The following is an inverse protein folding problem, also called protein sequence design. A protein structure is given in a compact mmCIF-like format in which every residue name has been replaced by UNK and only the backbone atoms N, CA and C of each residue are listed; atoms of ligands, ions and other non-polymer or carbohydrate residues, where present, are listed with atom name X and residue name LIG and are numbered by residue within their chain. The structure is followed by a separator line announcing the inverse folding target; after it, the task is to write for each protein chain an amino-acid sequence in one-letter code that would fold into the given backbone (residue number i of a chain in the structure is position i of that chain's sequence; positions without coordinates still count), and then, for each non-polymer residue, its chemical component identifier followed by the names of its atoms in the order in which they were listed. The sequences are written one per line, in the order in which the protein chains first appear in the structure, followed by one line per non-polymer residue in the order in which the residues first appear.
data_IF_454579744197
#
_entry.id   IF_454579744197
#
_cell.length_a   1.000
_cell.length_b   1.000
_cell.length_c   1.000
_cell.angle_alpha   90.00
_cell.angle_beta   90.00
_cell.angle_gamma   90.00
#
_symmetry.space_group_name_H-M   'P 1'
#
loop_
_entity.id
_entity.type
_entity.pdbx_description
1 polymer ?
#
# COMPACT_ATOMS: atom_id res chain seq x y z
N UNK A 1 20.74 16.44 84.63
CA UNK A 1 22.13 17.14 84.13
C UNK A 1 22.50 16.62 82.71
N UNK A 2 23.43 17.78 81.97
CA UNK A 2 24.24 17.82 81.20
C UNK A 2 24.28 16.96 80.03
N UNK A 3 24.06 16.80 79.12
CA UNK A 3 23.75 17.49 77.75
C UNK A 3 24.00 16.96 76.46
N UNK A 4 23.84 17.81 75.60
CA UNK A 4 24.88 17.70 73.89
C UNK A 4 24.52 16.72 73.33
N UNK A 5 23.66 16.73 71.73
CA UNK A 5 24.12 17.42 70.35
C UNK A 5 22.84 17.08 69.44
N UNK A 6 22.46 18.04 69.28
CA UNK A 6 21.42 18.40 67.97
C UNK A 6 22.04 19.05 66.91
N UNK A 7 22.69 18.20 65.77
CA UNK A 7 22.82 18.80 64.71
C UNK A 7 21.95 18.40 63.20
N UNK A 8 20.98 19.64 63.24
CA UNK A 8 20.49 19.61 62.08
C UNK A 8 21.49 20.91 60.92
N UNK A 9 21.72 20.18 60.34
CA UNK A 9 22.21 20.81 58.88
C UNK A 9 21.49 21.41 58.10
N UNK A 10 21.21 22.87 58.40
CA UNK A 10 21.09 23.94 57.21
C UNK A 10 21.30 23.56 55.68
N UNK A 11 20.33 23.36 54.87
CA UNK A 11 20.67 23.58 53.58
C UNK A 11 20.87 24.94 53.25
N UNK A 12 22.43 25.29 52.87
CA UNK A 12 22.44 26.34 52.03
C UNK A 12 22.21 25.72 50.49
N UNK A 13 20.51 26.66 50.41
CA UNK A 13 20.64 26.76 49.09
C UNK A 13 21.50 27.66 48.26
N UNK A 14 22.17 26.82 47.16
CA UNK A 14 23.33 27.55 46.32
C UNK A 14 22.29 28.19 45.58
N UNK A 15 22.65 29.30 45.34
CA UNK A 15 22.02 30.47 44.30
C UNK A 15 22.83 30.49 43.44
N UNK A 16 21.68 29.62 42.53
CA UNK A 16 22.63 28.90 40.96
C UNK A 16 22.64 30.65 40.30
N UNK A 17 23.52 30.79 40.02
CA UNK A 17 24.13 32.52 39.12
C UNK A 17 23.04 32.68 38.02
N UNK A 18 22.08 33.60 37.73
CA UNK A 18 21.34 33.84 36.78
C UNK A 18 22.27 34.02 35.62
N UNK A 19 21.55 33.17 34.33
CA UNK A 19 22.39 33.34 33.35
C UNK A 19 22.65 34.31 33.07
N UNK A 20 24.00 34.58 32.63
CA UNK A 20 25.17 35.64 32.47
C UNK A 20 24.70 36.60 31.02
N UNK A 21 24.27 37.82 30.97
CA UNK A 21 23.47 37.95 29.71
C UNK A 21 24.30 39.29 28.97
N UNK A 22 25.81 38.17 28.39
CA UNK A 22 26.57 38.89 27.52
C UNK A 22 26.34 39.46 26.80
N UNK A 23 25.39 39.07 25.93
CA UNK A 23 24.97 40.04 24.04
C UNK A 23 24.16 40.25 24.40
N UNK A 24 22.72 39.93 25.52
CA UNK A 24 22.12 40.89 25.87
C UNK A 24 22.32 42.18 25.69
N UNK A 25 23.48 42.89 26.71
CA UNK A 25 23.40 43.65 27.90
C UNK A 25 24.91 44.53 26.80
N UNK A 26 25.33 43.98 25.54
CA UNK A 26 25.52 44.65 24.61
C UNK A 26 25.19 46.17 24.09
N UNK A 27 25.63 47.34 23.57
CA UNK A 27 25.52 48.21 23.21
C UNK A 27 25.30 48.05 21.71
N UNK A 28 24.18 48.19 20.74
CA UNK A 28 24.12 48.08 19.36
C UNK A 28 23.49 46.74 19.05
N UNK A 29 23.27 45.42 20.12
CA UNK A 29 22.83 44.12 20.34
C UNK A 29 23.86 43.14 19.41
N UNK A 30 23.26 42.40 18.83
CA UNK A 30 24.11 41.08 18.22
C UNK A 30 24.47 41.38 16.80
N UNK A 31 25.73 40.97 15.97
CA UNK A 31 26.08 41.60 14.74
C UNK A 31 25.31 40.17 13.81
N UNK A 32 24.96 40.64 12.19
CA UNK A 32 24.31 40.09 11.15
C UNK A 32 25.48 39.05 10.71
N UNK A 33 26.73 38.92 10.84
CA UNK A 33 28.16 38.27 10.43
C UNK A 33 28.85 38.39 11.24
N UNK A 34 30.17 37.68 10.65
CA UNK A 34 31.33 37.27 11.52
C UNK A 34 31.87 38.42 11.71
N UNK A 35 31.87 39.26 13.18
CA UNK A 35 32.23 40.66 13.32
C UNK A 35 33.39 40.54 14.86
N UNK A 36 34.89 40.54 14.30
CA UNK A 36 36.02 40.34 15.73
C UNK A 36 36.24 41.52 16.82
N UNK A 37 35.06 42.69 16.20
CA UNK A 37 34.62 43.93 17.68
C UNK A 37 33.01 43.20 18.03
N UNK A 38 32.49 42.40 17.70
CA UNK A 38 31.38 41.72 17.89
C UNK A 38 31.39 41.05 19.68
N UNK A 39 32.28 41.58 20.15
CA UNK A 39 32.47 40.94 21.49
C UNK A 39 32.33 41.41 22.72
N UNK A 40 31.87 40.44 23.79
CA UNK A 40 31.47 40.76 25.15
C UNK A 40 32.34 39.93 26.30
N UNK A 41 32.74 40.63 27.13
CA UNK A 41 33.48 40.39 28.39
C UNK A 41 32.92 38.96 29.20
N UNK A 42 34.02 38.11 29.11
CA UNK A 42 33.84 36.85 29.64
C UNK A 42 35.17 36.29 30.87
N UNK A 43 35.51 36.44 31.61
CA UNK A 43 35.76 36.46 32.89
C UNK A 43 36.81 37.13 32.46
N UNK A 44 38.31 36.59 32.10
CA UNK A 44 39.90 36.71 31.77
C UNK A 44 40.12 37.09 30.11
N UNK A 45 38.85 36.72 29.18
CA UNK A 45 39.04 36.85 27.64
C UNK A 45 37.37 37.18 26.87
N UNK A 46 37.56 37.67 26.04
CA UNK A 46 36.49 37.62 25.28
C UNK A 46 35.47 36.62 24.50
N UNK A 47 34.27 36.57 24.90
CA UNK A 47 32.93 36.03 23.56
C UNK A 47 32.63 36.66 22.87
N UNK A 48 32.09 35.84 21.67
CA UNK A 48 31.33 36.12 20.50
C UNK A 48 29.89 36.55 20.15
N UNK A 49 29.41 37.66 19.88
CA UNK A 49 27.86 37.89 20.32
C UNK A 49 27.39 38.04 18.69
N UNK A 50 27.93 37.36 17.39
CA UNK A 50 27.42 37.46 16.26
C UNK A 50 26.83 36.02 15.59
N UNK A 51 26.27 36.29 13.93
CA UNK A 51 25.45 35.15 13.80
C UNK A 51 26.19 34.12 13.53
N UNK A 52 27.59 34.24 13.54
CA UNK A 52 28.81 32.72 13.16
C UNK A 52 28.90 31.77 13.93
N UNK A 53 27.98 32.54 15.43
CA UNK A 53 28.24 31.44 16.64
C UNK A 53 26.66 30.68 16.87
N UNK A 54 25.45 30.77 15.91
CA UNK A 54 24.22 30.53 15.57
C UNK A 54 24.50 29.38 14.95
N UNK A 55 25.66 29.15 14.00
CA UNK A 55 25.87 27.85 13.34
C UNK A 55 26.71 26.70 13.53
N UNK A 56 27.29 27.08 14.92
CA UNK A 56 28.82 25.83 14.59
C UNK A 56 29.01 25.55 16.18
N UNK A 57 28.25 26.72 16.99
CA UNK A 57 28.56 26.18 18.70
C UNK A 57 30.02 26.28 19.10
N UNK A 58 30.81 27.12 18.27
CA UNK A 58 32.13 27.21 18.46
C UNK A 58 32.14 26.99 20.24
N UNK A 59 33.59 26.80 20.96
CA UNK A 59 33.49 27.45 22.53
C UNK A 59 33.98 28.81 22.79
N UNK A 60 34.26 29.59 21.41
CA UNK A 60 34.79 30.83 21.80
C UNK A 60 33.30 31.87 21.84
N UNK A 61 32.41 31.61 21.78
CA UNK A 61 30.81 31.98 21.58
C UNK A 61 29.86 31.96 23.11
N UNK A 62 29.34 33.46 23.12
CA UNK A 62 28.85 33.72 24.15
C UNK A 62 27.64 32.44 25.10
N UNK A 63 27.89 32.70 25.77
CA UNK A 63 26.64 31.66 26.15
C UNK A 63 24.98 32.00 25.93
N UNK A 64 24.74 32.79 26.09
CA UNK A 64 23.34 33.96 25.74
C UNK A 64 23.11 33.81 24.39
N UNK A 65 24.21 33.80 23.47
CA UNK A 65 23.89 34.24 21.93
C UNK A 65 22.64 33.61 21.21
N UNK A 66 22.10 32.24 21.48
CA UNK A 66 21.83 31.43 21.11
C UNK A 66 20.25 32.01 21.59
N UNK A 67 19.74 32.45 22.21
CA UNK A 67 19.06 33.03 22.89
C UNK A 67 18.27 34.42 22.69
N UNK A 68 19.53 35.23 22.21
CA UNK A 68 19.19 36.83 22.61
C UNK A 68 19.51 37.70 20.74
N UNK A 69 20.17 36.46 19.95
CA UNK A 69 20.64 37.17 18.73
C UNK A 69 19.93 36.34 17.87
N UNK A 70 19.09 35.30 18.27
CA UNK A 70 18.10 35.13 16.67
C UNK A 70 17.03 35.74 15.91
N UNK A 71 17.46 36.96 16.05
CA UNK A 71 16.29 37.87 14.94
C UNK A 71 17.12 39.28 14.83
N UNK A 72 17.23 38.82 13.33
CA UNK A 72 17.84 39.71 12.07
C UNK A 72 16.83 40.89 12.10
N UNK A 73 17.05 42.17 12.13
CA UNK A 73 16.78 43.14 11.98
C UNK A 73 16.49 43.69 10.13
N UNK A 74 15.56 43.60 9.41
CA UNK A 74 15.11 44.33 8.25
C UNK A 74 14.46 45.74 8.67
N UNK A 75 15.18 46.97 8.11
CA UNK A 75 14.76 48.28 8.61
C UNK A 75 13.44 48.64 8.07
N UNK A 76 12.74 48.95 8.92
CA UNK A 76 11.10 50.04 8.95
C UNK A 76 11.72 50.82 7.58
N UNK A 77 10.70 50.56 7.32
CA UNK A 77 9.87 51.60 6.41
C UNK A 77 8.26 52.28 6.91
N UNK A 78 7.98 53.10 7.27
CA UNK A 78 6.92 53.08 8.13
C UNK A 78 5.92 53.90 6.49
N UNK A 79 5.02 52.64 6.35
CA UNK A 79 3.54 52.65 5.73
C UNK A 79 2.67 51.79 6.77
N UNK A 80 1.88 52.78 7.15
CA UNK A 80 0.62 52.41 7.92
C UNK A 80 -0.29 51.05 6.81
N UNK A 81 -0.45 50.10 6.64
CA UNK A 81 -1.17 49.42 6.55
C UNK A 81 -1.36 48.28 7.58
N UNK A 82 -2.41 48.45 7.81
CA UNK A 82 -3.68 46.61 8.55
C UNK A 82 -2.40 45.23 8.15
N UNK A 83 -1.97 44.86 9.18
CA UNK A 83 -1.91 43.60 8.44
C UNK A 83 -3.39 42.98 7.71
N UNK A 84 -3.23 43.17 6.18
CA UNK A 84 -4.37 42.38 5.39
C UNK A 84 -4.58 41.54 6.16
N UNK A 85 -5.86 41.20 6.84
CA UNK A 85 -6.88 39.87 7.08
C UNK A 85 -6.80 38.78 5.29
N UNK A 86 -5.72 38.60 5.18
CA UNK A 86 -5.00 38.08 3.36
C UNK A 86 -4.35 36.51 3.36
N UNK A 87 -5.22 35.66 3.10
CA UNK A 87 -5.06 34.37 3.42
C UNK A 87 -4.97 33.71 1.56
N UNK A 88 -4.80 32.74 2.22
CA UNK A 88 -5.01 31.44 0.39
C UNK A 88 -6.52 31.15 0.65
N UNK A 89 -7.38 31.09 -0.21
CA UNK A 89 -8.91 30.69 0.24
C UNK A 89 -9.27 29.48 -0.81
N UNK A 90 -8.93 28.65 -0.03
CA UNK A 90 -9.65 27.04 -0.60
C UNK A 90 -10.85 26.46 0.08
N UNK A 91 -11.63 25.88 -0.80
CA UNK A 91 -13.06 25.35 -0.83
C UNK A 91 -14.28 26.38 0.46
N UNK A 92 -13.30 28.01 0.47
CA UNK A 92 -14.54 28.38 1.33
C UNK A 92 -13.67 28.51 2.89
N UNK A 93 -12.60 28.22 2.80
CA UNK A 93 -12.16 28.64 4.02
C UNK A 93 -10.46 28.92 3.77
N UNK A 94 -10.23 30.19 4.70
CA UNK A 94 -8.96 31.07 5.10
C UNK A 94 -8.00 30.39 5.02
N UNK A 95 -6.76 30.25 4.89
CA UNK A 95 -5.32 30.18 5.27
C UNK A 95 -4.38 30.56 5.38
N UNK A 96 -4.00 30.99 6.19
CA UNK A 96 -2.54 32.05 6.66
C UNK A 96 -1.88 30.96 5.74
N UNK A 97 -0.45 32.48 5.83
CA UNK A 97 1.12 32.68 5.22
C UNK A 97 1.74 31.59 6.02
N UNK A 98 2.02 30.24 5.18
CA UNK A 98 2.79 29.67 5.74
C UNK A 98 1.82 28.20 6.82
N UNK A 99 0.35 28.25 6.43
CA UNK A 99 -0.03 26.79 6.47
C UNK A 99 -0.58 26.40 5.75
N UNK A 100 -0.55 25.34 6.09
CA UNK A 100 -0.21 24.17 4.80
C UNK A 100 -1.95 23.25 5.12
N UNK A 101 -2.14 22.64 3.46
CA UNK A 101 -3.54 22.00 3.77
C UNK A 101 -3.14 20.74 3.08
N UNK A 102 -3.87 19.05 3.22
CA UNK A 102 -3.66 18.59 2.34
C UNK A 102 -4.53 17.99 1.29
N UNK A 103 -4.46 18.21 -0.59
CA UNK A 103 -5.39 17.99 -1.38
C UNK A 103 -4.91 17.42 -1.90
N UNK A 104 -6.02 15.96 -1.87
CA UNK A 104 -5.61 14.81 -2.13
C UNK A 104 -4.60 14.33 -1.53
N UNK A 105 -3.27 13.62 -2.70
CA UNK A 105 -2.34 13.20 -2.15
C UNK A 105 -1.25 14.75 -1.66
N UNK A 106 -1.56 15.64 -2.21
CA UNK A 106 -0.55 16.66 -2.38
C UNK A 106 -0.45 17.78 -1.23
N UNK A 107 0.27 18.13 -0.41
CA UNK A 107 0.68 18.94 0.11
C UNK A 107 1.10 20.37 -0.44
N UNK A 108 -0.24 21.47 -0.06
CA UNK A 108 -0.33 22.63 -0.60
C UNK A 108 -0.04 23.85 0.73
N UNK A 109 0.94 24.65 0.49
CA UNK A 109 1.22 25.50 1.50
C UNK A 109 0.77 26.99 0.95
N UNK A 110 0.04 27.87 1.85
CA UNK A 110 0.10 29.12 1.21
C UNK A 110 1.05 30.04 1.52
N UNK A 111 1.39 30.66 0.40
CA UNK A 111 2.60 32.12 0.17
C UNK A 111 2.38 33.17 -0.32
N UNK A 112 2.76 34.52 0.31
CA UNK A 112 2.53 35.52 0.20
C UNK A 112 3.87 35.71 -1.25
N UNK A 113 3.45 35.93 -2.82
CA UNK A 113 4.27 36.72 -3.49
C UNK A 113 3.71 37.49 -4.11
N UNK A 114 4.98 38.00 -5.38
CA UNK A 114 4.36 39.60 -5.65
C UNK A 114 3.10 40.00 -6.16
N UNK A 115 2.04 38.73 -6.82
CA UNK A 115 1.05 38.80 -7.30
C UNK A 115 -0.26 39.08 -5.94
N UNK A 116 0.06 38.35 -5.10
CA UNK A 116 -0.96 37.74 -3.78
C UNK A 116 -0.44 36.56 -2.93
N UNK A 117 -1.69 36.44 -2.43
CA UNK A 117 -1.40 34.79 -1.43
C UNK A 117 -1.64 33.98 -2.74
N UNK A 118 -0.98 33.06 -2.59
CA UNK A 118 -0.79 31.46 -3.72
C UNK A 118 -1.07 30.38 -3.08
N UNK A 119 -1.84 29.23 -3.26
CA UNK A 119 -1.28 27.91 -3.30
C UNK A 119 0.15 27.19 -3.53
N UNK A 120 0.99 26.83 -3.06
CA UNK A 120 2.01 26.23 -3.95
C UNK A 120 1.99 24.67 -3.44
N UNK A 121 1.64 23.52 -3.94
CA UNK A 121 0.90 22.43 -4.08
C UNK A 121 2.63 22.00 -4.59
N UNK A 122 2.39 20.47 -4.04
CA UNK A 122 3.38 19.17 -4.21
C UNK A 122 3.07 18.97 -5.40
N UNK A 123 3.52 18.04 -6.75
CA UNK A 123 2.76 17.55 -7.83
C UNK A 123 3.36 16.49 -8.13
N UNK A 124 2.98 15.28 -6.87
CA UNK A 124 2.97 14.33 -6.96
C UNK A 124 1.27 13.85 -7.74
N UNK A 125 1.57 12.75 -8.27
CA UNK A 125 0.32 12.15 -9.07
C UNK A 125 -0.15 11.20 -8.45
N UNK A 126 -1.48 11.84 -7.53
CA UNK A 126 -2.42 10.77 -6.73
C UNK A 126 -2.93 9.52 -7.48
N UNK A 127 -3.10 8.53 -6.64
CA UNK A 127 -3.72 7.73 -7.11
C UNK A 127 -5.03 7.75 -8.18
N UNK A 128 -6.25 7.83 -6.81
CA UNK A 128 -7.68 8.57 -6.68
C UNK A 128 -7.59 9.70 -7.71
N UNK A 129 -8.28 10.11 -9.21
CA UNK A 129 -8.12 10.91 -9.32
C UNK A 129 -9.63 11.79 -10.03
N UNK A 130 -10.32 12.69 -9.52
CA UNK A 130 -11.08 13.23 -9.86
C UNK A 130 -11.74 13.51 -11.31
N UNK A 131 -10.98 13.86 -12.26
CA UNK A 131 -10.42 14.19 -13.36
C UNK A 131 -11.12 12.47 -14.24
N UNK A 132 -10.07 11.53 -13.67
CA UNK A 132 -10.58 10.17 -14.16
C UNK A 132 -12.05 10.09 -14.07
N UNK A 133 -12.19 10.04 -12.81
CA UNK A 133 -13.61 9.80 -12.28
C UNK A 133 -15.03 10.14 -13.06
N UNK A 134 -15.11 11.55 -13.27
CA UNK A 134 -15.74 12.69 -14.03
C UNK A 134 -15.72 11.94 -15.56
N UNK A 135 -14.32 11.50 -16.20
CA UNK A 135 -14.25 10.75 -17.86
C UNK A 135 -14.96 10.19 -18.03
N UNK A 136 -14.58 8.84 -16.46
CA UNK A 136 -15.24 7.63 -17.25
C UNK A 136 -17.24 7.38 -16.98
N UNK A 137 -17.58 8.32 -16.03
CA UNK A 137 -18.78 8.30 -15.70
C UNK A 137 -19.27 9.43 -16.68
N UNK A 138 -18.76 10.19 -17.32
CA UNK A 138 -19.22 10.91 -18.55
C UNK A 138 -19.72 10.23 -19.81
N UNK A 139 -19.21 8.89 -20.26
CA UNK A 139 -19.02 8.30 -21.18
C UNK A 139 -20.09 6.95 -21.08
N UNK A 140 -20.70 6.51 -22.05
CA UNK A 140 -21.27 5.33 -21.67
C UNK A 140 -20.34 4.28 -22.33
N UNK A 141 -19.35 3.81 -20.86
CA UNK A 141 -18.24 3.00 -21.05
C UNK A 141 -18.04 1.61 -20.94
N UNK A 142 -19.50 1.37 -20.33
CA UNK A 142 -19.83 -0.12 -19.76
C UNK A 142 -19.70 -0.28 -18.57
N UNK A 143 -18.79 1.14 -18.07
CA UNK A 143 -18.86 0.94 -15.94
C UNK A 143 -18.84 2.17 -15.63
N UNK A 144 -18.43 2.21 -14.38
CA UNK A 144 -18.61 3.27 -13.42
C UNK A 144 -17.15 3.44 -12.43
N UNK A 145 -16.91 4.21 -12.39
CA UNK A 145 -15.67 4.80 -11.03
C UNK A 145 -16.33 5.94 -10.27
N UNK A 146 -15.96 5.18 -9.03
CA UNK A 146 -15.83 6.15 -7.89
C UNK A 146 -14.70 6.49 -6.90
N UNK A 147 -14.46 7.25 -5.98
CA UNK A 147 -14.02 7.22 -4.91
C UNK A 147 -13.76 6.21 -4.08
N UNK A 148 -12.61 6.28 -3.41
CA UNK A 148 -12.54 5.28 -1.94
C UNK A 148 -11.29 6.10 -0.94
N UNK A 149 -12.11 6.03 0.35
CA UNK A 149 -11.41 7.00 1.57
C UNK A 149 -10.14 6.14 1.79
N UNK A 150 -9.99 4.56 1.49
CA UNK A 150 -9.10 3.72 2.22
C UNK A 150 -7.84 4.41 0.91
N UNK A 151 -8.14 4.57 -0.24
CA UNK A 151 -6.96 4.97 -1.79
C UNK A 151 -6.80 5.95 -1.91
N UNK A 152 -7.41 7.44 -1.31
CA UNK A 152 -7.80 8.32 -0.94
C UNK A 152 -6.81 9.14 -0.66
N UNK A 153 -5.69 10.35 -1.16
CA UNK A 153 -4.37 11.09 -0.24
C UNK A 153 -3.60 10.23 -0.62
N UNK A 154 -3.51 8.72 -1.53
CA UNK A 154 -2.19 8.19 -1.84
C UNK A 154 -2.27 8.29 -3.28
N UNK A 155 -0.11 8.93 -3.37
CA UNK A 155 -0.38 8.85 -4.66
C UNK A 155 -0.01 7.75 -5.02
N UNK A 156 0.07 8.03 -6.30
CA UNK A 156 0.46 6.29 -7.85
C UNK A 156 1.51 6.13 -7.24
N UNK A 157 2.76 6.14 -6.98
CA UNK A 157 3.76 5.10 -6.39
C UNK A 157 3.36 4.33 -5.20
N UNK A 158 2.76 4.52 -3.97
CA UNK A 158 2.12 4.00 -2.97
C UNK A 158 1.64 3.17 -3.47
N UNK A 159 0.34 3.53 -4.64
CA UNK A 159 -0.72 2.56 -4.93
C UNK A 159 -0.03 1.91 -5.67
N UNK A 160 0.93 1.67 -6.48
CA UNK A 160 1.63 0.72 -7.24
C UNK A 160 2.41 -0.07 -5.96
N UNK A 161 2.96 0.55 -5.15
CA UNK A 161 3.75 -0.27 -4.52
C UNK A 161 2.92 -1.22 -3.52
N UNK A 162 1.83 -0.83 -3.26
CA UNK A 162 1.18 -1.22 -2.12
C UNK A 162 -0.06 -2.79 -2.53
N UNK A 163 -0.51 -1.43 -3.26
CA UNK A 163 -1.14 -2.89 -4.44
C UNK A 163 -1.52 -3.55 -5.36
N UNK A 164 0.13 -3.49 -5.93
CA UNK A 164 0.09 -4.11 -6.75
C UNK A 164 1.85 -5.08 -6.75
N UNK A 165 1.31 -6.20 -6.28
CA UNK A 165 2.02 -7.49 -5.33
C UNK A 165 2.76 -7.96 -6.64
N UNK A 166 2.30 -8.02 -7.45
CA UNK A 166 2.88 -9.02 -8.86
C UNK A 166 3.77 -8.72 -9.55
N UNK A 167 5.00 -9.93 -9.30
CA UNK A 167 5.99 -9.51 -10.48
C UNK A 167 5.52 -9.55 -11.93
N UNK A 168 6.29 -9.26 -13.01
CA UNK A 168 6.02 -9.44 -14.26
C UNK A 168 6.74 -11.37 -14.05
N UNK A 169 5.46 -12.03 -15.21
CA UNK A 169 5.72 -13.53 -15.31
C UNK A 169 7.56 -13.24 -16.14
N UNK A 170 8.25 -13.98 -15.81
CA UNK A 170 9.28 -14.54 -15.98
C UNK A 170 9.78 -15.22 -17.47
N UNK A 171 10.60 -15.52 -18.18
CA UNK A 171 10.84 -16.73 -18.98
C UNK A 171 10.66 -17.85 -18.54
N UNK A 172 10.65 -18.61 -18.01
CA UNK A 172 11.01 -19.65 -16.92
C UNK A 172 9.17 -19.84 -16.45
N UNK A 173 8.42 -19.19 -16.58
CA UNK A 173 6.97 -18.41 -16.23
C UNK A 173 6.33 -18.98 -17.37
N UNK A 174 6.74 -18.21 -18.39
CA UNK A 174 5.84 -18.13 -19.90
C UNK A 174 6.20 -19.91 -20.57
N UNK A 175 7.44 -20.39 -20.10
CA UNK A 175 7.64 -21.75 -20.41
C UNK A 175 7.24 -22.87 -19.54
N UNK A 176 6.40 -22.69 -18.65
CA UNK A 176 5.33 -23.52 -17.82
C UNK A 176 4.49 -24.15 -19.07
N UNK A 177 4.24 -25.79 -18.46
CA UNK A 177 3.96 -26.62 -19.78
C UNK A 177 2.01 -25.93 -19.30
N UNK A 178 1.71 -25.42 -21.10
CA UNK A 178 0.38 -25.22 -21.41
C UNK A 178 -0.33 -26.46 -21.67
N UNK A 179 -1.42 -26.57 -20.78
CA UNK A 179 -2.64 -27.16 -21.62
C UNK A 179 -3.64 -27.13 -22.45
N UNK A 180 -3.70 -27.89 -23.34
CA UNK A 180 -4.96 -27.54 -23.98
C UNK A 180 -5.78 -28.15 -23.83
N UNK A 181 -7.39 -28.32 -23.72
CA UNK A 181 -8.17 -28.56 -22.69
C UNK A 181 -9.36 -29.35 -24.00
N UNK A 182 -9.78 -30.49 -23.64
CA UNK A 182 -10.66 -31.43 -24.94
C UNK A 182 -12.38 -30.41 -24.60
N UNK A 183 -12.59 -29.95 -25.17
CA UNK A 183 -13.56 -29.08 -25.08
C UNK A 183 -14.90 -30.32 -25.34
N UNK A 184 -15.65 -30.89 -24.21
CA UNK A 184 -16.46 -32.04 -24.57
C UNK A 184 -17.44 -31.48 -23.36
N UNK A 185 -17.93 -30.38 -23.09
CA UNK A 185 -19.56 -30.11 -22.54
C UNK A 185 -19.52 -28.84 -23.50
N UNK A 186 -21.42 -28.30 -23.30
CA UNK A 186 -21.83 -27.06 -23.66
C UNK A 186 -21.58 -26.46 -22.97
N UNK A 187 -20.79 -24.98 -22.72
CA UNK A 187 -20.84 -24.35 -21.37
C UNK A 187 -21.86 -23.56 -20.81
N UNK A 188 -22.24 -23.24 -19.97
CA UNK A 188 -23.23 -22.38 -19.76
C UNK A 188 -22.70 -21.02 -19.91
N UNK A 189 -23.61 -20.30 -20.43
CA UNK A 189 -23.55 -18.15 -20.94
C UNK A 189 -22.58 -17.98 -19.90
N UNK A 190 -23.66 -18.10 -18.40
CA UNK A 190 -22.93 -17.56 -17.30
C UNK A 190 -22.58 -18.65 -16.54
N UNK A 191 -21.84 -18.32 -15.64
CA UNK A 191 -21.26 -18.98 -14.49
C UNK A 191 -20.23 -18.54 -13.49
N UNK A 192 -20.72 -18.89 -12.01
CA UNK A 192 -20.12 -18.23 -10.75
C UNK A 192 -19.96 -19.90 -9.92
N UNK A 193 -18.35 -20.08 -10.14
CA UNK A 193 -17.80 -20.75 -9.13
C UNK A 193 -18.94 -20.73 -7.61
N UNK A 194 -18.83 -19.67 -6.77
CA UNK A 194 -19.77 -19.66 -5.90
C UNK A 194 -21.08 -19.83 -6.03
N UNK A 195 -21.94 -20.37 -6.78
CA UNK A 195 -23.19 -20.95 -7.13
C UNK A 195 -22.96 -22.56 -7.04
N UNK A 196 -21.89 -22.55 -7.62
CA UNK A 196 -21.55 -23.98 -8.14
C UNK A 196 -21.09 -25.42 -6.90
N UNK A 197 -20.50 -24.76 -6.18
CA UNK A 197 -19.81 -24.85 -4.98
C UNK A 197 -19.85 -24.08 -3.93
N UNK A 198 -21.31 -23.69 -3.25
CA UNK A 198 -21.77 -22.56 -2.17
C UNK A 198 -20.85 -23.39 -0.85
N UNK A 199 -19.96 -21.95 -0.29
CA UNK A 199 -19.51 -22.42 1.07
C UNK A 199 -18.21 -23.32 0.82
N UNK A 200 -17.90 -23.08 -0.56
CA UNK A 200 -16.20 -23.91 -0.75
C UNK A 200 -15.14 -22.82 -1.58
N UNK A 201 -16.05 -22.02 -1.60
CA UNK A 201 -14.75 -20.56 -2.34
C UNK A 201 -14.79 -19.66 -1.58
N UNK A 202 -13.73 -19.18 -0.86
CA UNK A 202 -13.25 -18.38 0.19
C UNK A 202 -13.81 -16.88 -0.16
N UNK A 203 -14.20 -16.01 0.76
CA UNK A 203 -14.64 -14.97 0.57
C UNK A 203 -13.26 -13.63 -0.33
N UNK A 204 -13.67 -12.28 -0.69
CA UNK A 204 -12.61 -11.02 -0.59
C UNK A 204 -12.07 -11.15 0.72
N UNK A 205 -10.49 -11.33 0.46
CA UNK A 205 -9.35 -10.96 1.41
C UNK A 205 -9.43 -9.91 1.58
N UNK A 206 -8.58 -8.75 2.10
CA UNK A 206 -7.87 -7.24 2.00
C UNK A 206 -6.35 -7.82 2.29
N UNK A 207 -5.29 -7.48 0.95
CA UNK A 207 -3.98 -7.20 1.10
C UNK A 207 -3.65 -6.02 2.03
N UNK A 208 -4.24 -4.92 2.07
CA UNK A 208 -3.59 -3.82 3.01
C UNK A 208 -2.70 -3.09 2.20
N UNK A 209 -2.03 -2.81 3.33
CA UNK A 209 -0.74 -1.51 3.01
C UNK A 209 0.64 -2.68 2.33
N UNK A 210 0.18 -3.97 1.76
CA UNK A 210 1.06 -4.66 1.34
C UNK A 210 1.32 -5.02 -0.09
N UNK A 211 2.12 -5.15 -0.62
CA UNK A 211 2.02 -6.16 -2.21
C UNK A 211 2.22 -7.47 -2.44
N UNK A 212 1.09 -7.67 -1.39
CA UNK A 212 0.76 -9.38 -1.18
C UNK A 212 -0.04 -9.92 -2.23
N UNK A 213 -0.17 -9.28 -3.47
CA UNK A 213 -2.04 -9.89 -3.80
C UNK A 213 -0.91 -11.29 -4.98
N UNK A 214 -0.04 -11.31 -4.97
CA UNK A 214 0.75 -12.80 -5.51
C UNK A 214 0.79 -13.83 -4.31
N UNK A 215 0.56 -13.36 -3.12
CA UNK A 215 0.44 -14.76 -2.04
C UNK A 215 -0.96 -15.07 -1.72
N UNK A 216 -1.66 -13.87 -1.74
CA UNK A 216 -3.37 -13.62 -1.44
C UNK A 216 -4.23 -14.74 -2.93
N UNK A 217 -3.77 -14.28 -3.74
CA UNK A 217 -4.55 -15.02 -5.22
C UNK A 217 -4.13 -16.71 -5.13
N UNK A 218 -2.39 -16.45 -4.75
CA UNK A 218 -2.49 -18.02 -4.55
C UNK A 218 -2.78 -19.03 -3.63
N UNK A 219 -3.08 -18.44 -2.87
CA UNK A 219 -3.35 -19.02 -1.59
C UNK A 219 -4.74 -19.18 -1.57
N UNK A 220 -5.58 -18.18 -2.00
CA UNK A 220 -6.91 -18.26 -2.13
C UNK A 220 -7.66 -19.54 -3.38
N UNK A 221 -6.54 -19.46 -4.08
CA UNK A 221 -6.81 -20.85 -5.22
C UNK A 221 -6.81 -21.77 -5.07
N UNK A 222 -5.69 -22.12 -4.22
CA UNK A 222 -5.50 -23.24 -3.71
C UNK A 222 -6.39 -23.71 -2.50
N UNK A 223 -6.98 -22.85 -1.63
CA UNK A 223 -7.90 -22.89 -0.61
C UNK A 223 -9.24 -23.79 -1.54
N UNK A 224 -9.50 -22.57 -2.37
CA UNK A 224 -10.79 -23.03 -2.91
C UNK A 224 -10.93 -24.46 -3.78
N UNK A 225 -9.55 -24.78 -4.54
CA UNK A 225 -9.42 -25.95 -4.90
C UNK A 225 -8.97 -27.20 -4.42
N UNK A 226 -8.73 -26.96 -3.56
CA UNK A 226 -8.56 -28.27 -1.86
C UNK A 226 -10.14 -28.46 -1.29
N UNK A 227 -10.69 -27.60 -1.35
CA UNK A 227 -12.13 -27.98 -1.23
C UNK A 227 -12.91 -28.37 -1.86
N UNK A 228 -12.79 -28.09 -3.16
CA UNK A 228 -13.72 -28.57 -4.14
C UNK A 228 -12.97 -30.20 -4.47
N UNK A 229 -11.96 -30.50 -4.70
CA UNK A 229 -11.11 -31.46 -5.08
C UNK A 229 -11.51 -32.74 -4.15
N UNK A 230 -11.56 -32.52 -2.97
CA UNK A 230 -11.51 -33.08 -1.55
C UNK A 230 -13.11 -33.58 -1.19
N UNK A 231 -14.13 -33.00 -2.22
CA UNK A 231 -15.32 -32.88 -1.96
C UNK A 231 -15.96 -32.21 -0.54
N UNK A 232 -15.02 -31.35 0.05
CA UNK A 232 -15.76 -30.55 0.78
C UNK A 232 -15.53 -31.56 2.37
N UNK A 233 -14.79 -32.32 2.27
CA UNK A 233 -13.38 -33.18 3.34
C UNK A 233 -12.67 -31.83 3.60
N UNK A 234 -12.06 -31.19 3.11
CA UNK A 234 -10.86 -30.05 3.67
C UNK A 234 -11.57 -28.81 3.16
N UNK A 235 -12.14 -28.07 3.81
CA UNK A 235 -12.20 -26.90 3.89
C UNK A 235 -11.69 -25.71 5.00
N UNK A 236 -10.31 -25.78 4.32
CA UNK A 236 -9.46 -24.92 5.29
C UNK A 236 -9.07 -23.30 4.65
N UNK A 237 -8.80 -22.70 5.20
CA UNK A 237 -8.44 -21.56 4.40
C UNK A 237 -7.10 -21.47 4.81
N UNK A 238 -6.45 -21.38 3.78
CA UNK A 238 -4.63 -21.27 3.57
C UNK A 238 -3.90 -19.98 4.01
N UNK A 239 -2.72 -20.11 4.44
CA UNK A 239 -2.64 -18.72 5.21
C UNK A 239 -1.66 -18.08 4.12
N UNK A 240 -2.10 -17.00 3.35
CA UNK A 240 -0.93 -16.27 2.55
C UNK A 240 -0.30 -15.25 3.77
N UNK A 241 -0.12 -15.21 4.76
CA UNK A 241 1.04 -15.00 5.65
C UNK A 241 2.26 -15.70 5.76
N UNK A 242 1.62 -17.06 5.55
CA UNK A 242 2.95 -18.02 5.91
C UNK A 242 3.69 -18.08 4.75
N UNK A 243 3.06 -17.95 3.60
CA UNK A 243 4.15 -17.97 1.67
C UNK A 243 4.44 -16.60 1.67
N UNK A 244 3.63 -15.59 2.20
CA UNK A 244 4.39 -14.14 2.04
C UNK A 244 5.90 -14.34 3.19
N UNK A 245 5.83 -14.46 4.40
CA UNK A 245 7.23 -14.71 4.98
C UNK A 245 7.77 -15.44 4.91
N UNK A 246 8.02 -16.96 4.56
CA UNK A 246 8.80 -18.26 4.18
C UNK A 246 9.27 -18.23 3.06
N UNK A 247 8.26 -17.45 2.13
CA UNK A 247 8.88 -17.92 0.54
C UNK A 247 9.72 -16.49 -0.02
N UNK A 248 10.93 -17.21 0.64
CA UNK A 248 12.26 -16.05 0.76
C UNK A 248 12.97 -16.07 -0.54
N UNK A 249 12.90 -17.17 -1.31
CA UNK A 249 13.68 -17.30 -2.54
C UNK A 249 13.60 -16.18 -3.49
N UNK A 250 14.31 -15.04 -3.84
CA UNK A 250 13.94 -14.30 -4.44
C UNK A 250 12.77 -13.85 -5.13
N UNK A 251 11.83 -13.93 -3.45
CA UNK A 251 10.62 -12.95 -3.64
C UNK A 251 10.81 -11.43 -2.96
N UNK A 252 10.06 -10.89 -3.14
CA UNK A 252 10.07 -9.43 -2.26
C UNK A 252 9.02 -9.78 -0.90
N UNK A 253 8.42 -10.35 -0.75
CA UNK A 253 7.24 -9.96 0.45
C UNK A 253 6.12 -8.88 -0.01
N UNK A 254 6.13 -7.58 0.99
CA UNK A 254 5.07 -6.75 0.69
C UNK A 254 5.47 -5.99 -0.66
N UNK A 255 6.73 -6.32 -1.37
CA UNK A 255 7.30 -5.17 -2.33
C UNK A 255 7.02 -6.29 -3.50
N UNK A 256 6.58 -7.54 -3.30
CA UNK A 256 5.74 -8.37 -4.46
C UNK A 256 6.84 -9.87 -4.47
N UNK A 257 6.32 -10.34 -5.71
CA UNK A 257 6.32 -11.69 -5.60
C UNK A 257 6.11 -12.71 -7.31
N UNK A 258 6.37 -13.29 -7.50
CA UNK A 258 6.44 -14.30 -8.87
C UNK A 258 5.58 -15.59 -8.35
N UNK A 259 4.77 -15.62 -8.55
CA UNK A 259 3.27 -16.90 -9.04
C UNK A 259 4.15 -18.01 -9.38
N UNK A 260 4.88 -18.43 -9.78
CA UNK A 260 5.40 -19.46 -10.00
C UNK A 260 6.32 -19.93 -8.71
N UNK A 261 7.37 -18.99 -8.10
CA UNK A 261 7.95 -19.70 -7.02
C UNK A 261 6.53 -19.66 -6.10
N UNK A 262 5.80 -19.12 -6.17
CA UNK A 262 5.10 -19.09 -5.04
C UNK A 262 4.05 -20.65 -5.32
N UNK A 263 3.74 -20.63 -6.22
CA UNK A 263 3.26 -22.42 -6.50
C UNK A 263 4.63 -23.69 -5.94
N UNK A 264 5.36 -23.20 -6.81
CA UNK A 264 6.30 -24.37 -6.27
C UNK A 264 7.25 -24.54 -4.97
N UNK A 265 6.76 -23.24 -4.46
CA UNK A 265 6.83 -23.43 -2.73
C UNK A 265 5.73 -23.91 -1.72
N UNK A 266 4.64 -23.97 -2.65
CA UNK A 266 3.12 -24.67 -2.03
C UNK A 266 3.52 -26.55 -2.08
N UNK A 267 4.47 -26.64 -3.43
CA UNK A 267 4.47 -28.05 -3.59
C UNK A 267 5.30 -28.36 -3.32
N UNK A 268 6.62 -28.14 -3.05
CA UNK A 268 7.51 -28.39 -2.38
C UNK A 268 7.48 -28.69 -0.57
N UNK A 269 7.30 -27.44 -0.38
CA UNK A 269 7.24 -26.94 1.38
C UNK A 269 5.68 -27.24 2.41
N UNK A 270 4.46 -27.22 1.18
CA UNK A 270 3.50 -26.82 1.74
C UNK A 270 3.27 -25.66 2.56
N UNK A 271 2.07 -25.27 2.96
CA UNK A 271 1.68 -23.72 3.56
C UNK A 271 0.45 -24.14 4.61
N UNK A 272 0.62 -23.38 6.01
CA UNK A 272 -0.10 -23.81 6.91
C UNK A 272 -1.84 -23.24 6.69
N UNK A 273 -2.45 -23.30 7.61
CA UNK A 273 -3.77 -22.57 7.16
C UNK A 273 -3.65 -21.25 7.95
N UNK A 274 -4.61 -20.12 7.70
CA UNK A 274 -4.70 -19.18 8.04
C UNK A 274 -4.69 -18.57 9.21
N UNK A 275 -5.75 -19.40 10.17
CA UNK A 275 -6.04 -20.04 11.21
C UNK A 275 -4.22 -20.44 12.43
N UNK A 276 -3.33 -21.10 11.84
CA UNK A 276 -2.20 -20.99 12.33
C UNK A 276 -1.62 -20.13 12.16
N UNK A 277 -1.77 -19.69 11.02
CA UNK A 277 -0.45 -18.08 10.89
C UNK A 277 -1.07 -16.93 9.88
N UNK A 278 -2.14 -16.27 11.06
CA UNK A 278 -3.27 -15.05 10.31
C UNK A 278 -2.17 -13.86 9.52
N UNK A 279 -3.45 -13.68 8.42
CA UNK A 279 -2.48 -12.56 8.08
C UNK A 279 -2.65 -10.99 8.74
N UNK A 280 -1.19 -10.20 8.26
CA UNK A 280 -1.00 -8.93 9.63
C UNK A 280 -0.40 -8.17 8.26
N UNK A 281 0.51 -8.51 7.64
CA UNK A 281 1.42 -7.73 6.81
C UNK A 281 0.01 -6.10 6.21
N UNK A 282 -0.81 -6.68 5.86
CA UNK A 282 -1.68 -5.31 5.78
C UNK A 282 -1.97 -4.25 6.43
N UNK A 283 -1.91 -4.39 7.76
CA UNK A 283 -2.41 -3.87 8.83
C UNK A 283 -1.69 -2.61 8.69
N UNK A 284 -0.65 -2.64 9.51
CA UNK A 284 0.02 -1.40 10.05
C UNK A 284 1.50 -1.82 9.48
N UNK A 285 2.56 -1.00 9.91
CA UNK A 285 3.89 -1.03 9.66
C UNK A 285 4.89 -2.14 10.81
N UNK A 286 4.12 -1.90 11.95
CA UNK A 286 4.39 -2.85 12.99
C UNK A 286 4.36 -3.97 12.65
N UNK A 287 3.07 -4.65 12.43
CA UNK A 287 2.35 -5.75 11.35
C UNK A 287 2.91 -6.03 10.18
N UNK A 288 3.63 -5.21 9.83
CA UNK A 288 4.53 -5.63 8.41
C UNK A 288 5.31 -7.05 8.48
N UNK A 289 5.37 -7.97 8.76
CA UNK A 289 6.50 -9.04 8.39
C UNK A 289 6.10 -9.39 7.18
N UNK A 290 7.59 -8.89 7.18
CA UNK A 290 8.23 -9.58 5.72
C UNK A 290 8.81 -10.43 5.22
N UNK A 291 9.87 -10.99 4.28
CA UNK A 291 10.21 -12.21 3.92
C UNK A 291 11.12 -12.71 5.13
N UNK A 292 11.89 -11.74 5.63
CA UNK A 292 12.81 -12.15 7.06
C UNK A 292 12.21 -12.24 8.14
N UNK A 293 10.92 -12.17 8.58
CA UNK A 293 10.12 -12.63 9.92
C UNK A 293 9.08 -14.02 9.90
N UNK A 294 9.69 -14.90 8.66
CA UNK A 294 9.17 -16.15 8.79
C UNK A 294 9.63 -16.97 10.10
N UNK A 295 8.28 -16.92 11.00
CA UNK A 295 8.35 -17.82 12.42
C UNK A 295 8.25 -19.68 12.12
N UNK A 296 7.52 -19.67 11.29
CA UNK A 296 6.87 -21.28 10.51
C UNK A 296 8.08 -21.76 9.04
N UNK A 297 9.27 -21.82 9.60
CA UNK A 297 10.03 -22.42 8.49
C UNK A 297 10.04 -23.76 8.14
N UNK A 298 10.77 -23.43 6.48
CA UNK A 298 10.41 -24.80 5.97
C UNK A 298 10.68 -26.57 6.27
N UNK A 299 10.83 -26.29 7.61
CA UNK A 299 11.48 -27.53 8.05
C UNK A 299 11.30 -28.23 9.64
N UNK A 300 10.54 -27.30 10.19
CA UNK A 300 9.63 -27.36 11.62
C UNK A 300 8.30 -27.58 11.60
N UNK A 301 8.02 -28.25 12.40
CA UNK A 301 6.98 -28.42 13.31
C UNK A 301 6.91 -28.01 14.50
N UNK A 302 7.09 -26.51 14.21
CA UNK A 302 7.47 -25.76 15.04
C UNK A 302 5.44 -24.95 15.54
N UNK A 303 5.31 -24.79 16.72
CA UNK A 303 4.10 -24.27 16.95
C UNK A 303 3.36 -22.92 16.26
N UNK A 304 2.16 -23.31 15.57
CA UNK A 304 1.50 -22.03 15.08
C UNK A 304 1.48 -20.64 15.96
N UNK A 305 2.25 -19.55 14.79
CA UNK A 305 2.26 -18.24 15.53
C UNK A 305 1.11 -18.08 16.41
N UNK A 306 -0.28 -18.55 16.30
CA UNK A 306 -1.59 -19.04 16.92
C UNK A 306 -1.44 -20.03 17.78
N UNK A 307 -1.07 -20.24 18.44
CA UNK A 307 -1.12 -21.34 19.84
C UNK A 307 -1.71 -21.99 20.33
N UNK A 308 -2.89 -22.03 19.79
CA UNK A 308 -4.10 -23.45 19.58
C UNK A 308 -4.59 -24.22 18.75
N UNK A 309 -3.67 -24.33 17.59
CA UNK A 309 -3.78 -25.48 16.74
C UNK A 309 -2.19 -25.93 15.77
N UNK A 310 -2.25 -27.03 15.43
CA UNK A 310 -1.54 -27.98 14.79
C UNK A 310 -1.11 -27.52 13.63
N UNK A 311 0.25 -27.65 13.23
CA UNK A 311 0.85 -27.03 11.98
C UNK A 311 0.40 -28.32 10.73
N UNK A 312 -0.57 -28.74 10.64
CA UNK A 312 -0.38 -29.28 9.09
C UNK A 312 -0.15 -28.39 7.84
N UNK A 313 0.26 -28.74 6.94
CA UNK A 313 0.89 -28.76 6.17
C UNK A 313 -0.03 -29.00 4.60
N UNK A 314 -0.18 -28.25 4.00
CA UNK A 314 -0.99 -28.13 2.47
C UNK A 314 -0.05 -28.29 1.39
N UNK A 315 0.15 -29.09 0.59
CA UNK A 315 0.60 -28.97 -0.84
C UNK A 315 -0.14 -29.50 -1.84
N UNK A 316 0.23 -29.00 -3.15
CA UNK A 316 -0.30 -28.97 -4.66
C UNK A 316 0.45 -30.16 -5.42
N UNK A 317 -0.20 -30.44 -6.69
CA UNK A 317 0.77 -30.35 -7.98
C UNK A 317 1.30 -29.40 -8.51
N UNK A 318 2.38 -29.88 -9.08
CA UNK A 318 3.26 -28.35 -10.03
C UNK A 318 1.74 -27.46 -11.01
N UNK A 319 1.80 -26.51 -10.81
CA UNK A 319 1.44 -25.73 -11.85
C UNK A 319 1.37 -25.64 -13.31
N UNK A 320 0.36 -25.58 -13.70
CA UNK A 320 0.18 -25.62 -15.11
C UNK A 320 -0.43 -24.48 -15.80
N UNK A 321 -0.07 -23.73 -17.24
CA UNK A 321 -0.85 -22.65 -17.75
C UNK A 321 -1.68 -23.35 -18.51
N UNK A 322 -2.75 -22.39 -18.53
CA UNK A 322 -4.23 -22.69 -19.10
C UNK A 322 -3.84 -22.17 -20.81
N UNK A 323 -4.09 -22.57 -22.22
CA UNK A 323 -3.79 -22.18 -23.22
C UNK A 323 -4.42 -20.50 -23.56
N UNK A 324 -4.34 -19.65 -23.93
CA UNK A 324 -4.78 -17.99 -24.00
C UNK A 324 -6.24 -18.40 -24.75
N UNK A 325 -7.14 -19.52 -25.02
CA UNK A 325 -8.21 -19.92 -25.61
C UNK A 325 -9.51 -19.60 -24.52
N UNK A 326 -10.09 -18.51 -24.71
CA UNK A 326 -11.30 -18.51 -23.63
C UNK A 326 -12.26 -19.60 -22.80
N UNK A 327 -12.35 -20.76 -24.53
CA UNK A 327 -12.84 -21.90 -23.83
C UNK A 327 -12.07 -23.04 -22.74
N UNK A 328 -11.01 -23.20 -22.96
CA UNK A 328 -9.92 -23.53 -22.29
C UNK A 328 -10.04 -23.12 -20.99
N UNK A 329 -10.29 -21.66 -20.12
CA UNK A 329 -9.92 -21.21 -19.31
C UNK A 329 -11.14 -21.10 -18.77
N UNK A 330 -12.38 -21.13 -19.61
CA UNK A 330 -14.21 -21.51 -19.09
C UNK A 330 -14.28 -22.83 -18.62
N UNK A 331 -13.88 -24.01 -19.59
CA UNK A 331 -13.84 -25.43 -19.49
C UNK A 331 -12.78 -25.72 -18.23
N UNK A 332 -11.98 -25.44 -17.61
CA UNK A 332 -10.82 -24.97 -16.46
C UNK A 332 -11.75 -25.01 -15.32
N UNK A 333 -11.96 -23.97 -15.61
CA UNK A 333 -12.96 -22.94 -14.46
C UNK A 333 -13.90 -23.58 -14.05
N UNK A 334 -14.91 -24.44 -14.65
CA UNK A 334 -16.29 -25.02 -14.76
C UNK A 334 -16.17 -26.34 -14.11
N UNK A 335 -14.73 -27.10 -14.50
CA UNK A 335 -14.80 -28.60 -14.35
C UNK A 335 -14.01 -28.47 -12.83
N UNK A 336 -12.48 -27.61 -12.30
CA UNK A 336 -11.62 -27.37 -11.58
C UNK A 336 -11.79 -26.59 -10.66
N UNK A 337 -12.72 -25.48 -10.61
CA UNK A 337 -13.45 -24.02 -10.27
C UNK A 337 -11.88 -23.20 -10.16
N UNK A 338 -11.76 -21.98 -9.25
CA UNK A 338 -11.44 -21.26 -9.26
C UNK A 338 -9.90 -20.86 -9.94
N UNK A 339 -9.49 -20.37 -10.90
CA UNK A 339 -7.91 -20.02 -11.20
C UNK A 339 -6.95 -18.70 -11.04
N UNK A 340 -5.46 -18.22 -11.20
CA UNK A 340 -5.61 -17.50 -10.73
C UNK A 340 -4.80 -16.91 -12.29
N UNK A 341 -5.28 -15.40 -12.45
CA UNK A 341 -4.97 -14.64 -13.61
C UNK A 341 -4.13 -13.10 -13.21
N UNK A 342 -2.84 -13.41 -13.51
CA UNK A 342 -2.38 -11.64 -14.10
C UNK A 342 -3.01 -10.75 -14.54
N UNK A 343 -3.19 -9.63 -14.69
CA UNK A 343 -3.44 -8.60 -15.60
C UNK A 343 -2.65 -7.46 -14.77
N UNK A 344 -2.30 -6.19 -15.73
CA UNK A 344 -1.88 -5.54 -16.14
C UNK A 344 -2.48 -4.16 -15.94
N UNK A 345 -2.41 -3.56 -14.28
CA UNK A 345 -3.36 -2.42 -13.87
C UNK A 345 -3.27 -1.58 -14.60
N UNK A 346 -4.58 -0.45 -14.94
CA UNK A 346 -4.07 0.88 -15.37
C UNK A 346 -4.54 2.00 -13.86
N UNK A 347 -4.37 3.12 -14.21
CA UNK A 347 -5.01 4.34 -13.18
C UNK A 347 -5.81 4.06 -12.77
N UNK A 348 -6.88 3.96 -14.43
CA UNK A 348 -8.40 4.19 -13.84
C UNK A 348 -8.94 2.81 -13.25
N UNK A 349 -8.43 1.89 -13.42
CA UNK A 349 -8.90 1.17 -12.74
C UNK A 349 -9.07 0.49 -10.99
N UNK A 350 -8.03 1.71 -10.29
CA UNK A 350 -8.23 2.02 -8.86
C UNK A 350 -9.40 2.51 -8.43
N UNK A 351 -10.34 3.37 -9.56
CA UNK A 351 -11.64 4.03 -9.17
C UNK A 351 -12.91 2.99 -9.47
N UNK A 352 -12.18 1.77 -10.37
CA UNK A 352 -13.51 1.03 -10.61
C UNK A 352 -14.88 0.51 -9.55
N UNK A 353 -15.68 0.80 -9.46
CA UNK A 353 -16.96 0.99 -9.19
C UNK A 353 -18.71 -0.21 -9.62
N UNK A 354 -18.18 -0.71 -10.90
CA UNK A 354 -19.22 -1.56 -11.01
C UNK A 354 -18.86 -1.23 -12.52
N UNK A 355 -19.86 -2.63 -13.04
CA UNK A 355 -19.68 -2.53 -14.67
C UNK A 355 -18.66 -3.96 -14.89
N UNK A 356 -18.69 -3.70 -16.69
CA UNK A 356 -17.63 -4.46 -17.25
C UNK A 356 -16.51 -3.53 -16.96
N UNK A 357 -15.15 -3.03 -17.01
CA UNK A 357 -14.64 -3.03 -16.90
C UNK A 357 -13.63 -3.26 -18.56
N UNK A 358 -13.38 -1.94 -18.56
CA UNK A 358 -12.09 -1.69 -20.03
C UNK A 358 -11.21 -0.72 -19.48
N UNK A 359 -10.14 -0.65 -20.18
CA UNK A 359 -9.48 0.57 -19.93
C UNK A 359 -9.77 1.80 -20.86
N UNK A 360 -10.18 3.39 -19.98
CA UNK A 360 -11.30 3.87 -21.00
C UNK A 360 -9.18 5.05 -21.56
N UNK A 361 -9.10 4.56 -23.11
CA UNK A 361 -8.13 5.46 -23.41
C UNK A 361 -8.25 7.06 -23.18
N UNK A 362 -7.73 7.90 -22.96
CA UNK A 362 -7.86 9.38 -22.85
C UNK A 362 -8.38 10.07 -21.56
N UNK A 363 -8.68 8.93 -20.59
CA UNK A 363 -9.33 9.39 -18.93
C UNK A 363 -8.07 9.82 -18.06
N UNK A 364 -6.77 9.93 -18.66
CA UNK A 364 -5.17 9.78 -18.13
C UNK A 364 -4.74 11.05 -18.87
N UNK A 365 -4.60 12.19 -18.87
CA UNK A 365 -3.46 13.17 -19.07
C UNK A 365 -2.06 11.80 -19.19
N UNK A 366 -1.56 11.91 -20.74
CA UNK A 366 -0.21 11.13 -21.15
C UNK A 366 1.12 11.83 -20.87
N UNK A 367 1.09 11.88 -19.63
CA UNK A 367 2.71 12.55 -19.39
C UNK A 367 3.20 11.19 -18.87
N UNK A 368 4.30 10.53 -18.93
CA UNK A 368 5.30 9.62 -18.38
C UNK A 368 5.14 9.51 -16.98
N UNK A 369 4.62 10.33 -15.82
CA UNK A 369 5.15 10.34 -14.57
C UNK A 369 3.16 9.32 -14.48
N UNK A 370 2.66 9.74 -15.42
CA UNK A 370 1.10 9.37 -15.24
C UNK A 370 0.70 7.89 -15.70
N UNK A 371 1.67 7.05 -16.47
CA UNK A 371 1.72 6.02 -17.33
C UNK A 371 2.11 5.14 -16.63
N UNK A 372 2.78 4.51 -15.34
CA UNK A 372 3.36 3.52 -14.42
C UNK A 372 1.65 2.78 -14.22
N UNK A 373 2.03 1.29 -14.34
CA UNK A 373 1.70 0.53 -14.86
C UNK A 373 2.54 -0.55 -13.78
N UNK A 374 1.89 -1.36 -13.16
CA UNK A 374 2.19 -2.81 -12.30
C UNK A 374 1.50 -3.56 -12.90
N UNK A 375 2.14 -5.42 -12.54
CA UNK A 375 1.23 -6.57 -12.79
C UNK A 375 0.57 -6.60 -11.39
N UNK A 376 -0.44 -7.46 -11.14
CA UNK A 376 -1.69 -7.64 -10.17
C UNK A 376 -2.00 -9.17 -10.50
N UNK A 377 -2.14 -9.60 -9.39
CA UNK A 377 -2.80 -11.09 -9.79
C UNK A 377 -3.74 -11.28 -8.97
N UNK A 378 -5.14 -12.09 -9.32
CA UNK A 378 -6.51 -12.00 -9.15
C UNK A 378 -7.09 -13.65 -9.70
N UNK A 379 -7.98 -14.04 -8.69
CA UNK A 379 -8.64 -14.82 -8.59
C UNK A 379 -9.79 -14.36 -9.25
N UNK A 380 -9.60 -15.72 -10.47
CA UNK A 380 -11.20 -15.74 -11.60
C UNK A 380 -11.92 -16.79 -11.20
N UNK A 381 -13.01 -16.24 -10.90
CA UNK A 381 -14.31 -17.11 -10.43
C UNK A 381 -15.66 -17.71 -11.41
N UNK A 382 -16.06 -16.64 -12.28
CA UNK A 382 -16.81 -17.08 -13.33
C UNK A 382 -16.54 -16.10 -14.35
N UNK A 383 -17.67 -16.61 -15.31
CA UNK A 383 -17.88 -15.24 -16.57
C UNK A 383 -19.08 -15.11 -16.77
N UNK A 384 -19.54 -13.98 -18.06
CA UNK A 384 -21.30 -13.78 -17.90
C UNK A 384 -21.05 -13.01 -18.66
N UNK A 385 -22.62 -12.28 -19.46
CA UNK A 385 -22.08 -11.53 -20.34
C UNK A 385 -23.48 -10.90 -19.46
N UNK A 386 -22.95 -9.22 -19.53
CA UNK A 386 -23.68 -8.16 -19.49
C UNK A 386 -24.73 -7.74 -19.88
N UNK A 387 -25.86 -7.27 -19.94
CA UNK A 387 -27.05 -7.18 -20.76
C UNK A 387 -27.40 -5.70 -20.36
N UNK A 388 -27.10 -4.80 -19.66
CA UNK A 388 -27.56 -3.97 -19.27
C UNK A 388 -28.02 -3.10 -20.56
N UNK A 389 -27.43 -2.53 -20.91
CA UNK A 389 -27.63 -2.14 -22.39
C UNK A 389 -28.25 -3.59 -23.52
N UNK A 390 -29.65 -4.09 -23.98
CA UNK A 390 -29.71 -5.28 -24.63
C UNK A 390 -29.12 -5.35 -26.02
N UNK A 391 -28.57 -3.64 -26.34
CA UNK A 391 -28.53 -3.89 -27.92
C UNK A 391 -26.77 -3.58 -27.67
N UNK A 392 -25.96 -3.71 -26.64
CA UNK A 392 -24.49 -3.86 -26.51
C UNK A 392 -24.11 -5.21 -25.54
N UNK A 393 -24.73 -6.39 -25.62
CA UNK A 393 -23.99 -7.14 -24.56
C UNK A 393 -22.64 -7.07 -24.75
N UNK A 394 -22.09 -7.04 -23.27
CA UNK A 394 -20.41 -7.10 -23.18
C UNK A 394 -20.28 -8.49 -22.42
N UNK A 395 -19.25 -9.32 -22.96
CA UNK A 395 -18.87 -10.31 -22.16
C UNK A 395 -18.01 -10.51 -21.24
N UNK A 396 -17.80 -10.94 -19.87
CA UNK A 396 -16.95 -10.56 -18.79
C UNK A 396 -16.55 -12.16 -18.32
N UNK A 397 -15.23 -12.03 -17.64
CA UNK A 397 -14.70 -12.39 -16.48
C UNK A 397 -15.30 -11.91 -15.16
N UNK A 398 -16.12 -13.30 -14.43
CA UNK A 398 -15.77 -12.53 -12.88
C UNK A 398 -14.62 -12.54 -11.73
N UNK A 399 -14.00 -11.70 -11.50
CA UNK A 399 -12.94 -12.05 -10.71
C UNK A 399 -12.81 -11.15 -9.19
N UNK A 400 -12.21 -12.20 -8.18
CA UNK A 400 -12.27 -11.62 -6.62
C UNK A 400 -10.41 -10.67 -6.85
N UNK A 401 -10.97 -9.76 -6.36
CA UNK A 401 -10.09 -8.63 -5.95
C UNK A 401 -9.39 -8.97 -4.26
N UNK A 402 -8.15 -8.32 -4.13
CA UNK A 402 -7.62 -8.66 -3.01
C UNK A 402 -7.53 -7.12 -2.28
N UNK A 403 -8.45 -6.50 -2.50
CA UNK A 403 -8.88 -4.95 -1.58
C UNK A 403 -9.83 -4.79 -1.09
N UNK A 404 -10.02 -6.02 -0.37
CA UNK A 404 -10.90 -5.94 0.72
C UNK A 404 -12.47 -5.55 0.18
N UNK A 405 -13.39 -5.78 1.02
CA UNK A 405 -14.88 -5.72 0.51
C UNK A 405 -15.83 -4.30 -0.10
N UNK A 406 -14.89 -3.67 0.51
CA UNK A 406 -15.37 -2.19 0.20
C UNK A 406 -14.87 -1.36 -1.05
N UNK A 407 -14.09 -2.07 -2.04
CA UNK A 407 -14.17 -1.60 -3.20
C UNK A 407 -14.72 -2.21 -4.18
N UNK A 408 -15.11 -1.49 -5.57
CA UNK A 408 -15.91 -2.53 -6.33
C UNK A 408 -16.76 -3.04 -6.50
N UNK A 409 -17.48 -4.35 -6.62
CA UNK A 409 -18.54 -4.98 -6.35
C UNK A 409 -18.38 -5.56 -5.58
N UNK A 410 -18.33 -5.21 -4.09
CA UNK A 410 -18.66 -5.86 -2.93
C UNK A 410 -16.65 -7.36 -2.86
N UNK A 411 -15.74 -6.16 -3.43
CA UNK A 411 -14.72 -6.93 -3.19
C UNK A 411 -14.24 -7.49 -5.04
N UNK A 412 -14.99 -7.67 -5.80
CA UNK A 412 -15.23 -8.13 -6.80
C UNK A 412 -14.89 -7.41 -7.97
N UNK A 413 -14.52 -7.65 -9.16
CA UNK A 413 -14.71 -6.89 -10.78
C UNK A 413 -15.10 -8.12 -11.63
N UNK A 414 -15.56 -7.13 -12.33
CA UNK A 414 -15.67 -7.82 -13.95
C UNK A 414 -15.13 -7.10 -15.07
N UNK A 415 -14.75 -7.71 -15.86
CA UNK A 415 -13.52 -7.31 -16.47
C UNK A 415 -14.01 -7.86 -18.26
N UNK A 416 -13.64 -7.21 -19.12
CA UNK A 416 -14.03 -7.59 -20.61
C UNK A 416 -13.40 -8.90 -20.70
N UNK A 417 -13.82 -9.97 -21.64
CA UNK A 417 -13.40 -11.07 -21.85
C UNK A 417 -13.58 -11.01 -23.20
N UNK A 418 -12.07 -11.79 -24.12
CA UNK A 418 -12.62 -12.58 -25.48
C UNK A 418 -11.83 -11.51 -25.92
N UNK A 419 -10.82 -10.49 -25.47
CA UNK A 419 -9.87 -9.57 -25.69
C UNK A 419 -8.29 -8.85 -25.17
N UNK A 420 -8.34 -10.04 -24.24
CA UNK A 420 -7.30 -10.09 -23.27
C UNK A 420 -6.89 -8.32 -22.86
N UNK A 421 -7.81 -8.12 -22.51
CA UNK A 421 -8.35 -6.86 -21.47
C UNK A 421 -7.33 -6.82 -20.69
N UNK A 422 -6.03 -5.88 -20.39
CA UNK A 422 -4.86 -5.61 -19.86
C UNK A 422 -4.52 -7.06 -19.53
N UNK A 423 -4.08 -7.67 -20.15
CA UNK A 423 -3.77 -8.69 -20.52
C UNK A 423 -3.86 -10.03 -19.76
N UNK A 424 -5.12 -9.87 -19.42
CA UNK A 424 -5.84 -11.10 -18.30
C UNK A 424 -5.81 -12.27 -18.57
N UNK A 425 -5.85 -12.64 -19.98
CA UNK A 425 -6.04 -14.19 -20.90
C UNK A 425 -4.66 -14.37 -20.69
N UNK A 426 -3.64 -13.61 -21.03
CA UNK A 426 -2.36 -13.92 -21.21
C UNK A 426 -1.29 -14.93 -20.20
N UNK A 427 -1.85 -14.96 -19.37
CA UNK A 427 -1.19 -16.09 -18.68
C UNK A 427 -2.36 -16.11 -17.42
N UNK A 428 -3.02 -17.72 -17.54
CA UNK A 428 -4.07 -17.91 -16.60
C UNK A 428 -3.42 -19.11 -15.95
N UNK A 429 -3.35 -19.30 -14.92
CA UNK A 429 -2.54 -20.64 -13.84
C UNK A 429 -4.04 -21.54 -13.28
N UNK A 430 -3.80 -22.93 -12.94
CA UNK A 430 -4.21 -24.10 -12.69
C UNK A 430 -3.22 -24.63 -11.77
N UNK A 431 -4.03 -24.96 -11.03
CA UNK A 431 -3.06 -26.48 -9.83
C UNK A 431 -4.49 -27.42 -9.30
N UNK A 432 -3.73 -28.77 -8.81
CA UNK A 432 -4.30 -29.40 -8.49
C UNK A 432 -4.14 -29.57 -6.96
N UNK A 433 -4.94 -29.97 -5.79
CA UNK A 433 -4.47 -29.64 -4.59
C UNK A 433 -4.30 -31.27 -4.41
N UNK A 434 -3.38 -31.43 -3.50
CA UNK A 434 -2.95 -32.69 -2.95
C UNK A 434 -3.55 -33.33 -1.37
N UNK A 435 -4.70 -34.24 -2.53
CA UNK A 435 -5.31 -34.52 -1.42
C UNK A 435 -5.60 -36.21 -1.89
N UNK A 436 -5.11 -36.54 -0.19
CA UNK A 436 -4.52 -38.50 -0.10
C UNK A 436 -6.39 -38.88 0.15
N UNK A 437 -6.43 -40.03 -0.32
CA UNK A 437 -7.48 -40.78 -0.01
C UNK A 437 -7.63 -41.10 1.06
N UNK A 438 -6.73 -41.00 2.23
CA UNK A 438 -6.51 -41.37 3.75
C UNK A 438 -7.50 -40.49 4.29
N UNK A 439 -7.27 -38.79 3.34
CA UNK A 439 -7.46 -37.86 4.13
C UNK A 439 -9.17 -37.81 3.91
N UNK A 440 -9.92 -38.57 2.83
CA UNK A 440 -11.32 -37.79 2.71
C UNK A 440 -12.07 -39.06 3.59
N UNK A 441 -11.45 -39.82 4.16
CA UNK A 441 -11.87 -41.05 5.52
C UNK A 441 -12.35 -40.71 6.89
N UNK A 442 -11.85 -39.78 7.18
CA UNK A 442 -12.10 -39.19 8.30
C UNK A 442 -13.06 -37.87 8.53
#
# INVERSE_FOLDING_TARGET
MRGVLVTVLTLAVLAVPARAQYCSERPGGCCPGRDDTCTAPMADTFCYCDAFCLRSKAPDCCPDVFNNCTALPTERSPLTANPLEGGCVYKGRNYLAGESLKINCNTCTCYLNANGYELQCENDTCLIREEIITSVNSAPNGWRASNYSFLWGMTLEEGIQRRLGTLKPGRAVAAMTEIDIEQTNQLPESFDSRQKWPGWIEGVMDQGDCGSSWAISTITVASDRLAIQSMGHMRAPLSPQNLLSCNTRGQRGCDGGHLDRAWYYMRRYGVVTDHCYPYRSGIDEASKMNKYTCVLPRHQTSPCPNHDVTSGKYHVSPPYRISVKEEDVKEELFRNGPLQATMLVKADFYSYAGGVYKYTRGSVKESSQHRRKGYHSVRVLGWGVDRTDPDNPIPYWLCANSWGSQWGEEGYFRILRGQNECEIESFVLGVWADVDMRMMQG
#
